data_IF_649536004327
#
_entry.id   IF_649536004327
#
_cell.length_a   1.000
_cell.length_b   1.000
_cell.length_c   1.000
_cell.angle_alpha   90.00
_cell.angle_beta   90.00
_cell.angle_gamma   90.00
#
_symmetry.space_group_name_H-M   'P 1'
#
loop_
_entity.id
_entity.type
_entity.pdbx_description
1 polymer ?
#
# COMPACT_ATOMS: atom_id res chain seq x y z
N UNK A 1 78.73 -59.45 2.87
CA UNK A 1 78.55 -60.24 1.94
C UNK A 1 77.18 -60.54 1.66
N UNK A 2 77.02 -60.37 0.26
CA UNK A 2 75.80 -60.64 -0.49
C UNK A 2 74.12 -60.02 0.28
N UNK A 3 73.73 -59.44 -1.20
CA UNK A 3 73.19 -59.44 -2.05
C UNK A 3 71.58 -60.15 -1.77
N UNK A 4 70.51 -58.97 -2.73
CA UNK A 4 70.06 -58.69 -3.57
C UNK A 4 68.69 -58.53 -3.63
N UNK A 5 68.23 -57.76 -4.21
CA UNK A 5 67.37 -56.72 -4.62
C UNK A 5 65.95 -57.77 -5.60
N UNK A 6 64.83 -56.95 -5.66
CA UNK A 6 63.90 -57.36 -6.75
C UNK A 6 62.77 -57.05 -6.03
N UNK A 7 61.88 -56.42 -7.14
CA UNK A 7 61.38 -55.74 -8.17
C UNK A 7 60.85 -54.50 -8.28
N UNK A 8 61.21 -53.25 -9.16
CA UNK A 8 60.94 -52.44 -10.54
C UNK A 8 59.54 -52.65 -11.18
N UNK A 9 59.22 -51.69 -11.68
CA UNK A 9 58.89 -50.55 -12.26
C UNK A 9 58.05 -49.86 -12.45
N UNK A 10 57.26 -48.99 -12.93
CA UNK A 10 58.05 -47.68 -13.64
C UNK A 10 56.82 -46.62 -13.63
N UNK A 11 57.51 -45.28 -14.00
CA UNK A 11 57.05 -44.32 -14.71
C UNK A 11 55.56 -43.61 -15.01
N UNK A 12 55.74 -42.17 -14.71
CA UNK A 12 56.34 -40.86 -14.75
C UNK A 12 55.89 -39.88 -14.13
N UNK A 13 56.64 -39.09 -13.29
CA UNK A 13 57.45 -38.15 -14.10
C UNK A 13 56.33 -37.00 -14.45
N UNK A 14 56.84 -35.89 -14.36
CA UNK A 14 57.47 -34.57 -13.89
C UNK A 14 56.24 -33.53 -13.85
N UNK A 15 57.47 -32.13 -12.45
CA UNK A 15 57.80 -31.20 -12.83
C UNK A 15 56.50 -30.31 -12.64
N UNK A 16 56.33 -29.41 -11.96
CA UNK A 16 57.53 -27.90 -10.98
C UNK A 16 56.66 -27.29 -10.33
N UNK A 17 57.14 -27.02 -8.90
CA UNK A 17 57.31 -26.07 -8.34
C UNK A 17 57.10 -24.63 -9.21
N UNK A 18 56.06 -23.91 -7.93
CA UNK A 18 56.68 -22.56 -7.59
C UNK A 18 55.71 -21.81 -6.87
N UNK A 19 55.64 -20.96 -5.37
CA UNK A 19 55.71 -19.96 -5.42
C UNK A 19 54.83 -18.84 -6.09
N UNK A 20 54.11 -18.06 -5.39
CA UNK A 20 54.23 -16.86 -4.93
C UNK A 20 53.45 -16.06 -4.48
N UNK A 21 53.06 -15.51 -3.16
CA UNK A 21 52.08 -14.69 -2.69
C UNK A 21 52.17 -13.33 -3.27
N UNK A 22 51.05 -13.10 -4.00
CA UNK A 22 50.92 -11.51 -3.62
C UNK A 22 49.95 -11.03 -5.44
N UNK A 23 48.76 -10.42 -4.54
CA UNK A 23 48.15 -9.46 -5.53
C UNK A 23 46.52 -9.06 -5.92
N UNK A 24 45.99 -8.18 -4.90
CA UNK A 24 44.97 -7.77 -5.27
C UNK A 24 45.36 -6.54 -6.76
N UNK A 25 44.29 -6.83 -8.22
CA UNK A 25 43.53 -5.77 -7.86
C UNK A 25 42.44 -6.24 -8.28
N UNK A 26 40.74 -5.62 -8.53
CA UNK A 26 40.09 -5.50 -8.44
C UNK A 26 39.46 -5.41 -10.18
N UNK A 27 38.98 -6.26 -10.94
CA UNK A 27 38.17 -6.06 -12.10
C UNK A 27 36.84 -6.94 -12.04
N UNK A 28 35.31 -6.19 -12.14
CA UNK A 28 34.45 -6.74 -13.12
C UNK A 28 34.15 -7.99 -13.02
N UNK A 29 32.82 -8.22 -12.51
CA UNK A 29 31.67 -8.93 -12.88
C UNK A 29 30.45 -8.37 -12.54
N UNK A 30 30.16 -7.17 -12.93
CA UNK A 30 28.87 -6.84 -13.27
C UNK A 30 27.35 -7.77 -13.23
N UNK A 31 27.15 -8.40 -12.19
CA UNK A 31 25.53 -9.41 -12.22
C UNK A 31 24.66 -8.10 -13.05
N UNK A 32 24.12 -8.03 -13.92
CA UNK A 32 23.12 -6.97 -14.34
C UNK A 32 22.07 -8.33 -14.20
N UNK A 33 21.53 -7.70 -12.62
CA UNK A 33 19.88 -8.16 -12.45
C UNK A 33 18.87 -7.24 -13.27
N UNK A 34 18.03 -8.62 -14.00
CA UNK A 34 17.07 -7.80 -14.48
C UNK A 34 16.03 -7.20 -14.07
N UNK A 35 15.92 -5.59 -14.29
CA UNK A 35 14.95 -4.96 -14.62
C UNK A 35 13.57 -5.07 -13.48
N UNK A 36 13.44 -4.52 -12.34
CA UNK A 36 12.52 -4.05 -11.89
C UNK A 36 11.63 -3.91 -12.09
N UNK A 37 10.43 -5.08 -12.15
CA UNK A 37 9.02 -4.52 -11.75
C UNK A 37 8.94 -3.90 -10.46
N UNK A 38 8.95 -2.61 -10.19
CA UNK A 38 8.28 -1.76 -9.57
C UNK A 38 6.81 -1.72 -9.56
N UNK A 39 6.40 -2.59 -8.50
CA UNK A 39 4.86 -3.02 -8.49
C UNK A 39 5.26 -1.53 -7.62
N UNK A 40 4.68 -0.54 -7.94
CA UNK A 40 4.38 0.37 -7.07
C UNK A 40 3.38 0.57 -5.88
N UNK A 41 3.59 0.03 -4.93
CA UNK A 41 2.52 0.05 -4.15
C UNK A 41 1.87 1.18 -3.61
N UNK A 42 0.96 1.55 -4.34
CA UNK A 42 0.21 3.14 -3.72
C UNK A 42 -0.44 2.76 -2.86
N UNK A 43 0.01 2.16 -1.31
CA UNK A 43 -0.33 1.72 -0.48
C UNK A 43 -0.54 2.74 0.09
N UNK A 44 -1.35 3.60 0.78
CA UNK A 44 -1.71 4.54 1.74
C UNK A 44 -1.80 5.63 1.25
N UNK A 45 -1.84 5.92 -0.21
CA UNK A 45 -2.55 7.28 -0.83
C UNK A 45 -3.99 7.11 -1.02
N UNK A 46 -4.88 7.87 -0.42
CA UNK A 46 -6.31 7.90 -0.59
C UNK A 46 -6.91 8.37 -1.23
N UNK A 47 -7.37 7.86 -2.71
CA UNK A 47 -7.57 8.49 -4.01
C UNK A 47 -9.15 8.71 -3.57
N UNK A 48 -9.48 10.02 -3.71
CA UNK A 48 -11.18 10.34 -3.43
C UNK A 48 -11.25 11.06 -5.24
N UNK A 49 -12.97 10.46 -5.88
CA UNK A 49 -13.18 10.82 -7.11
C UNK A 49 -14.50 11.84 -6.69
N UNK A 50 -14.31 12.79 -6.47
CA UNK A 50 -15.90 13.88 -6.69
C UNK A 50 -16.78 14.01 -8.16
N UNK A 51 -17.81 12.83 -8.47
CA UNK A 51 -18.52 13.09 -9.77
C UNK A 51 -19.99 12.24 -9.44
N UNK A 52 -20.28 12.21 -10.76
CA UNK A 52 -21.83 11.61 -10.54
C UNK A 52 -21.52 10.48 -11.15
N UNK A 53 -22.28 9.46 -10.83
CA UNK A 53 -22.42 8.13 -10.59
C UNK A 53 -23.16 7.56 -12.26
N UNK A 54 -23.36 8.19 -13.16
CA UNK A 54 -24.31 8.51 -14.36
C UNK A 54 -23.59 8.95 -15.24
N UNK A 55 -22.09 9.68 -14.79
CA UNK A 55 -21.55 10.66 -15.73
C UNK A 55 -20.25 9.60 -16.49
N UNK A 56 -20.27 9.52 -17.64
CA UNK A 56 -19.37 8.94 -18.76
C UNK A 56 -17.47 8.99 -18.18
N UNK A 57 -17.07 10.38 -18.55
CA UNK A 57 -16.27 10.19 -17.74
C UNK A 57 -16.05 9.93 -16.29
N UNK A 58 -16.32 10.09 -15.27
CA UNK A 58 -16.72 9.27 -13.73
C UNK A 58 -16.07 8.00 -13.89
N UNK A 59 -17.32 7.59 -14.94
CA UNK A 59 -17.19 5.63 -14.85
C UNK A 59 -16.04 5.51 -15.30
N UNK A 60 -15.49 5.61 -16.80
CA UNK A 60 -14.55 5.75 -17.25
C UNK A 60 -12.96 5.44 -16.47
N UNK A 61 -12.98 6.52 -15.65
CA UNK A 61 -12.10 6.69 -14.78
C UNK A 61 -11.66 5.90 -13.99
N UNK A 62 -12.73 5.65 -13.08
CA UNK A 62 -13.42 4.56 -12.11
C UNK A 62 -13.48 3.13 -12.98
N UNK A 63 -13.25 2.79 -14.13
CA UNK A 63 -13.09 1.62 -14.47
C UNK A 63 -11.05 1.06 -14.36
N UNK A 64 -10.82 2.26 -15.15
CA UNK A 64 -9.44 2.27 -15.51
C UNK A 64 -8.76 1.93 -14.10
N UNK A 65 -9.05 2.79 -12.88
CA UNK A 65 -8.41 2.42 -11.44
C UNK A 65 -8.71 1.22 -11.17
N UNK A 66 -9.82 0.73 -11.13
CA UNK A 66 -10.01 -0.65 -11.07
C UNK A 66 -9.37 -1.22 -11.96
N UNK A 67 -9.35 -1.86 -12.97
CA UNK A 67 -8.55 -2.38 -13.86
C UNK A 67 -7.00 -2.31 -13.32
N UNK A 68 -6.64 -1.20 -13.34
CA UNK A 68 -5.02 -0.73 -12.62
C UNK A 68 -4.82 -1.86 -11.09
N UNK A 69 -5.94 -2.04 -10.46
CA UNK A 69 -5.94 -2.08 -8.99
C UNK A 69 -5.62 -1.24 -8.07
N UNK A 70 -6.29 0.38 -8.34
CA UNK A 70 -5.59 0.94 -7.37
C UNK A 70 -7.00 1.65 -6.62
N UNK A 71 -7.08 1.47 -5.21
CA UNK A 71 -8.31 1.83 -4.59
C UNK A 71 -8.55 3.29 -4.80
N UNK A 72 -9.78 3.80 -4.67
CA UNK A 72 -10.11 4.93 -4.56
C UNK A 72 -11.56 4.97 -4.26
N UNK A 73 -12.09 6.32 -3.27
CA UNK A 73 -13.56 6.31 -2.84
C UNK A 73 -14.09 6.95 -3.60
N UNK A 74 -15.13 6.53 -3.99
CA UNK A 74 -16.14 7.64 -5.37
C UNK A 74 -16.85 8.26 -4.21
N UNK A 75 -17.51 9.55 -4.36
CA UNK A 75 -18.20 10.28 -3.67
C UNK A 75 -19.40 11.34 -4.30
N UNK A 76 -20.24 10.85 -4.60
CA UNK A 76 -21.11 11.62 -5.50
C UNK A 76 -21.49 13.05 -4.97
N UNK A 77 -21.32 13.92 -5.86
CA UNK A 77 -21.40 15.45 -6.10
C UNK A 77 -22.84 15.86 -6.04
N UNK A 78 -23.80 15.26 -5.88
CA UNK A 78 -25.09 15.25 -5.27
C UNK A 78 -25.85 15.43 -4.02
N UNK A 79 -24.89 14.84 -3.54
CA UNK A 79 -24.60 15.03 -2.10
C UNK A 79 -24.41 16.84 -1.42
N UNK A 80 -24.80 17.63 -1.22
CA UNK A 80 -24.48 18.41 -0.88
C UNK A 80 -22.93 18.68 0.62
N UNK A 81 -22.99 17.31 1.19
CA UNK A 81 -21.68 17.39 2.07
C UNK A 81 -20.70 16.57 1.73
N UNK A 82 -21.32 16.11 0.00
CA UNK A 82 -19.57 15.91 -0.45
C UNK A 82 -19.36 17.02 -1.02
N UNK A 83 -20.36 18.05 -1.14
CA UNK A 83 -19.98 19.37 -2.36
C UNK A 83 -19.24 20.42 -1.27
N UNK A 84 -19.53 20.72 0.00
CA UNK A 84 -18.78 21.08 1.03
C UNK A 84 -17.54 21.06 1.58
N UNK A 85 -17.45 19.42 1.12
CA UNK A 85 -15.45 18.80 1.91
C UNK A 85 -14.89 18.97 0.12
N UNK A 86 -15.73 18.96 -1.11
CA UNK A 86 -14.87 19.38 -2.20
C UNK A 86 -14.20 20.80 -2.28
N UNK A 87 -15.40 21.73 -1.52
CA UNK A 87 -15.09 22.97 -1.75
C UNK A 87 -14.14 23.73 -0.61
N UNK A 88 -13.82 22.82 0.62
CA UNK A 88 -12.78 22.88 1.83
C UNK A 88 -11.42 22.99 0.84
N UNK A 89 -11.49 21.37 -0.05
CA UNK A 89 -10.44 21.56 -0.01
C UNK A 89 -9.81 21.64 -1.29
N UNK A 90 -10.62 22.28 -2.01
CA UNK A 90 -10.45 23.67 -3.09
C UNK A 90 -9.63 24.49 -2.42
N UNK A 91 -10.64 25.46 -1.70
CA UNK A 91 -9.48 26.26 -0.79
C UNK A 91 -8.50 26.15 -0.39
N UNK A 92 -8.15 25.00 0.04
CA UNK A 92 -7.14 25.10 0.94
C UNK A 92 -5.93 24.78 -0.21
N UNK A 93 -6.40 24.25 -1.66
CA UNK A 93 -5.45 24.10 -2.87
C UNK A 93 -5.17 25.39 -3.55
N UNK A 94 -6.17 26.48 -3.00
CA UNK A 94 -6.57 27.97 -4.09
C UNK A 94 -6.87 27.23 -5.26
N UNK A 95 -7.36 26.39 -4.98
CA UNK A 95 -8.48 26.27 -6.52
C UNK A 95 -10.00 26.39 -6.51
N UNK A 96 -10.38 26.83 -7.43
CA UNK A 96 -11.94 27.04 -7.45
C UNK A 96 -12.45 25.29 -8.03
N UNK A 97 -13.54 25.01 -7.08
CA UNK A 97 -13.89 23.93 -7.58
C UNK A 97 -14.88 23.29 -8.26
N UNK A 98 -15.72 25.15 -8.48
CA UNK A 98 -16.65 25.20 -8.59
C UNK A 98 -16.56 25.76 -10.88
N UNK A 99 -15.77 25.33 -11.23
CA UNK A 99 -14.87 25.66 -12.36
C UNK A 99 -14.90 24.72 -13.38
N UNK A 100 -14.77 23.70 -12.66
CA UNK A 100 -14.64 22.70 -13.09
C UNK A 100 -15.53 21.19 -13.69
N UNK A 101 -15.36 20.73 -14.44
CA UNK A 101 -16.46 19.69 -15.10
C UNK A 101 -15.96 18.15 -13.98
N UNK A 102 -17.18 17.49 -13.83
CA UNK A 102 -16.67 16.21 -12.90
C UNK A 102 -15.75 15.27 -14.29
N UNK A 103 -15.42 14.03 -13.77
CA UNK A 103 -14.68 13.82 -12.02
C UNK A 103 -13.84 14.87 -11.77
N UNK A 104 -13.82 15.37 -10.28
CA UNK A 104 -12.50 15.89 -9.63
C UNK A 104 -11.71 15.13 -8.99
N UNK A 105 -10.68 14.88 -8.89
CA UNK A 105 -9.99 13.77 -8.06
C UNK A 105 -9.37 14.76 -7.14
N UNK A 106 -9.36 13.95 -5.70
CA UNK A 106 -8.77 14.20 -4.53
C UNK A 106 -7.61 13.40 -4.94
N UNK A 107 -6.19 13.79 -4.52
CA UNK A 107 -5.01 12.86 -3.97
C UNK A 107 -4.84 12.97 -3.12
N UNK A 108 -4.67 12.59 -1.70
CA UNK A 108 -4.40 12.98 -0.79
C UNK A 108 -4.94 14.58 -0.05
N UNK A 109 -4.35 15.58 -0.10
CA UNK A 109 -4.68 16.74 0.48
C UNK A 109 -4.56 17.59 -0.94
N UNK A 110 -4.06 17.18 -2.30
CA UNK A 110 -4.16 17.74 -3.39
C UNK A 110 -5.11 17.53 -4.08
N UNK A 111 -5.85 18.53 -4.77
CA UNK A 111 -6.87 18.61 -5.76
C UNK A 111 -6.74 18.48 -7.16
N UNK A 112 -6.95 17.45 -7.68
CA UNK A 112 -6.59 17.85 -9.35
C UNK A 112 -8.32 18.39 -10.18
N UNK A 113 -8.02 18.93 -11.12
CA UNK A 113 -9.10 19.65 -11.37
C UNK A 113 -8.41 19.77 -12.96
N UNK A 114 -10.03 19.63 -13.61
CA UNK A 114 -9.59 20.07 -15.41
C UNK A 114 -10.66 20.41 -15.40
N UNK A 115 -11.08 21.39 -17.17
CA UNK A 115 -12.07 21.91 -17.38
C UNK A 115 -12.63 20.88 -18.13
N UNK A 116 -11.99 19.78 -18.53
CA UNK A 116 -12.86 18.58 -19.27
C UNK A 116 -13.01 17.01 -18.96
N UNK A 117 -12.85 17.05 -17.61
CA UNK A 117 -12.91 15.98 -16.67
C UNK A 117 -11.08 15.97 -16.66
N UNK A 118 -10.75 14.93 -14.98
CA UNK A 118 -9.75 14.75 -14.35
C UNK A 118 -9.64 13.10 -15.59
N UNK A 119 -8.00 12.96 -16.23
CA UNK A 119 -8.18 11.41 -16.72
C UNK A 119 -7.11 10.96 -15.94
N UNK A 120 -7.27 9.76 -16.50
CA UNK A 120 -6.51 8.46 -15.07
C UNK A 120 -4.71 8.97 -15.48
N UNK A 121 -4.00 9.57 -16.66
CA UNK A 121 -3.10 9.95 -16.47
C UNK A 121 -2.07 10.91 -15.63
N UNK A 122 -3.56 11.94 -15.19
CA UNK A 122 -3.40 12.61 -14.39
C UNK A 122 -2.84 12.28 -13.07
N UNK A 123 -4.01 11.54 -12.52
CA UNK A 123 -4.36 10.53 -11.83
C UNK A 123 -2.60 9.97 -11.62
N UNK A 124 -2.53 9.93 -12.25
CA UNK A 124 -1.39 8.59 -12.35
C UNK A 124 0.01 9.59 -12.40
N UNK A 125 0.26 10.54 -12.55
CA UNK A 125 0.92 11.78 -12.69
C UNK A 125 1.20 12.11 -11.31
N UNK A 126 -0.05 12.53 -10.71
CA UNK A 126 -0.20 13.16 -9.14
C UNK A 126 0.62 11.63 -8.24
N UNK A 127 0.11 10.73 -8.41
CA UNK A 127 0.50 9.43 -7.51
C UNK A 127 2.18 9.48 -7.49
N UNK A 128 2.36 9.56 -9.00
CA UNK A 128 3.97 9.51 -8.60
C UNK A 128 5.00 10.89 -8.36
N UNK A 129 4.17 11.80 -8.50
CA UNK A 129 5.07 13.35 -8.18
C UNK A 129 4.97 13.15 -6.37
N UNK A 130 3.71 12.94 -6.52
CA UNK A 130 3.38 12.71 -4.83
C UNK A 130 4.40 12.37 -4.06
N UNK A 131 5.35 12.40 -3.46
CA UNK A 131 6.60 11.94 -2.93
C UNK A 131 5.51 11.46 -1.71
N UNK A 132 5.10 10.43 -1.08
CA UNK A 132 4.73 10.01 0.33
C UNK A 132 4.84 11.33 0.99
N UNK A 133 4.15 12.28 1.55
CA UNK A 133 4.23 12.95 3.23
C UNK A 133 4.76 12.10 3.62
N UNK A 134 5.51 11.66 4.03
CA UNK A 134 5.69 11.14 5.67
C UNK A 134 5.16 12.03 6.46
N UNK A 135 4.00 12.12 7.32
CA UNK A 135 3.41 11.47 7.73
C UNK A 135 2.99 10.60 7.31
N UNK A 136 4.10 9.68 8.84
CA UNK A 136 3.72 8.26 8.86
C UNK A 136 2.22 8.50 8.88
N UNK A 137 1.37 7.67 8.15
CA UNK A 137 0.12 7.58 8.41
C UNK A 137 -0.40 6.45 9.38
N UNK A 138 -0.27 7.09 10.76
CA UNK A 138 -0.05 6.12 12.34
C UNK A 138 -1.91 5.76 11.91
N UNK A 139 -1.40 4.90 12.18
CA UNK A 139 -3.04 3.94 12.39
C UNK A 139 -3.75 4.37 13.93
N UNK A 140 -4.65 4.97 13.64
CA UNK A 140 -5.29 5.99 15.22
C UNK A 140 -5.62 4.98 16.05
N UNK A 141 -5.52 5.55 16.83
CA UNK A 141 -5.61 4.98 18.36
C UNK A 141 -7.11 4.84 18.26
N UNK A 142 -7.91 4.22 19.30
CA UNK A 142 -9.40 3.59 19.18
C UNK A 142 -9.25 2.43 18.75
N UNK A 143 -11.16 1.91 18.42
CA UNK A 143 -11.94 0.96 17.99
C UNK A 143 -11.92 1.12 17.09
N UNK A 144 -11.60 -0.32 16.36
CA UNK A 144 -12.00 -1.05 15.01
C UNK A 144 -12.57 -1.93 15.40
N UNK A 145 -14.10 -2.27 14.00
CA UNK A 145 -15.01 -3.17 13.77
C UNK A 145 -14.92 -4.18 12.73
N UNK A 146 -15.14 -5.24 12.34
CA UNK A 146 -15.35 -6.09 11.46
C UNK A 146 -16.71 -6.46 11.35
N UNK A 147 -17.20 -6.52 10.54
CA UNK A 147 -18.86 -7.06 9.81
C UNK A 147 -19.37 -8.43 10.61
N UNK A 148 -18.28 -9.71 10.74
CA UNK A 148 -18.63 -10.73 11.08
C UNK A 148 -19.32 -10.99 12.91
N UNK A 149 -18.39 -9.83 13.67
CA UNK A 149 -18.35 -9.67 15.00
C UNK A 149 -18.90 -8.52 15.16
N UNK A 150 -20.08 -7.99 14.87
CA UNK A 150 -20.33 -6.50 15.48
C UNK A 150 -20.71 -6.42 16.72
N UNK A 151 -19.73 -5.94 17.52
CA UNK A 151 -19.50 -5.94 18.77
C UNK A 151 -18.56 -7.21 19.95
N UNK A 152 -19.12 -8.12 18.88
CA UNK A 152 -18.08 -9.43 19.44
C UNK A 152 -16.94 -9.47 19.82
N UNK A 153 -16.38 -8.84 18.47
CA UNK A 153 -14.84 -8.59 18.32
C UNK A 153 -14.15 -7.45 17.88
N UNK A 154 -13.42 -6.49 19.04
CA UNK A 154 -13.21 -5.43 18.89
C UNK A 154 -11.73 -5.14 18.84
N UNK A 155 -11.05 -5.11 17.53
CA UNK A 155 -9.60 -4.52 17.73
C UNK A 155 -9.27 -3.10 18.29
N UNK A 156 -8.47 -2.94 19.25
CA UNK A 156 -8.61 -1.99 20.12
C UNK A 156 -6.80 -1.11 19.46
N UNK A 157 -6.51 -0.27 19.20
CA UNK A 157 -5.98 0.70 19.01
C UNK A 157 -4.53 1.25 20.00
N UNK A 158 -4.05 1.43 20.49
CA UNK A 158 -3.54 2.30 21.57
C UNK A 158 -1.56 2.46 21.24
N UNK A 159 -1.30 3.81 21.23
CA UNK A 159 0.20 3.80 20.45
C UNK A 159 0.89 3.15 19.60
N UNK A 160 1.81 2.28 19.96
CA UNK A 160 2.56 1.47 18.60
C UNK A 160 2.05 0.30 18.99
N UNK A 161 0.88 -0.28 19.71
CA UNK A 161 0.50 -1.66 20.24
C UNK A 161 -1.29 -1.36 19.85
N UNK A 162 -1.83 -2.73 19.43
CA UNK A 162 -2.80 -3.41 19.29
C UNK A 162 -3.18 -4.92 20.00
N UNK A 163 -4.49 -5.00 20.51
CA UNK A 163 -5.23 -6.24 20.98
C UNK A 163 -6.09 -6.15 20.11
N UNK A 164 -7.16 -7.76 20.60
CA UNK A 164 -8.13 -8.16 20.29
C UNK A 164 -8.78 -8.36 21.67
N UNK A 165 -9.99 -7.67 21.43
CA UNK A 165 -10.63 -7.99 22.29
C UNK A 165 -12.09 -8.50 21.89
N UNK A 166 -12.34 -9.98 22.91
CA UNK A 166 -13.78 -10.43 22.38
C UNK A 166 -14.80 -10.68 23.84
N UNK A 167 -15.99 -10.32 23.21
CA UNK A 167 -17.00 -10.59 24.13
C UNK A 167 -16.59 -11.57 25.15
N UNK A 168 -16.63 -11.69 26.59
CA UNK A 168 -16.66 -13.08 27.45
C UNK A 168 -15.48 -13.46 27.10
N UNK A 169 -14.74 -13.25 26.93
CA UNK A 169 -13.45 -14.07 26.99
C UNK A 169 -12.35 -12.63 27.35
N UNK A 170 -11.26 -13.35 27.96
CA UNK A 170 -9.78 -12.12 28.33
C UNK A 170 -9.29 -11.35 27.50
N UNK A 171 -9.37 -10.14 27.20
CA UNK A 171 -8.42 -9.76 26.10
C UNK A 171 -7.12 -10.17 25.54
N UNK A 172 -6.73 -10.38 24.40
CA UNK A 172 -5.54 -11.19 24.17
C UNK A 172 -4.61 -9.96 24.35
N UNK A 173 -3.23 -10.41 24.64
CA UNK A 173 -2.30 -9.54 24.74
C UNK A 173 -1.81 -8.59 23.35
N UNK A 174 -0.80 -7.38 23.81
CA UNK A 174 -1.07 -6.66 23.10
C UNK A 174 0.02 -6.78 22.35
N UNK A 175 -0.07 -6.66 21.10
CA UNK A 175 0.98 -6.86 19.77
C UNK A 175 1.56 -5.43 19.04
N UNK A 176 2.56 -6.23 18.79
CA UNK A 176 3.00 -4.28 17.69
C UNK A 176 2.12 -3.88 16.40
N UNK A 177 1.88 -2.80 16.38
CA UNK A 177 1.51 -1.99 15.11
C UNK A 177 1.53 -2.45 14.10
N UNK A 178 3.20 -2.90 13.85
CA UNK A 178 3.62 -3.29 12.65
C UNK A 178 2.98 -4.60 11.75
N UNK A 179 2.29 -5.26 12.91
CA UNK A 179 1.73 -6.40 12.48
C UNK A 179 0.14 -5.88 11.14
N UNK A 180 -0.05 -4.84 11.98
CA UNK A 180 -1.33 -4.26 10.98
C UNK A 180 -0.72 -3.65 9.58
N UNK A 181 -1.57 -3.71 8.76
CA UNK A 181 -1.50 -3.27 6.94
C UNK A 181 -2.54 -2.10 7.03
N UNK A 182 -1.87 -0.64 7.27
CA UNK A 182 -2.88 0.27 6.60
C UNK A 182 -3.84 0.47 5.40
N UNK A 183 -4.65 0.29 5.34
CA UNK A 183 -5.21 0.52 4.01
C UNK A 183 -5.67 1.88 3.55
N UNK A 184 -6.24 2.41 4.37
CA UNK A 184 -6.30 3.74 4.17
C UNK A 184 -7.05 4.53 5.68
N UNK A 185 -7.10 5.72 6.30
CA UNK A 185 -7.22 6.16 6.98
C UNK A 185 -8.80 5.47 7.99
N UNK A 186 -8.42 5.09 9.37
CA UNK A 186 -9.59 4.34 9.38
C UNK A 186 -10.02 3.26 8.74
N UNK A 187 -9.17 2.52 8.15
CA UNK A 187 -9.33 1.00 7.85
C UNK A 187 -8.10 0.00 7.47
N UNK A 188 -8.13 -0.59 8.47
CA UNK A 188 -6.65 -1.52 8.36
C UNK A 188 -7.05 -3.25 8.52
N UNK A 189 -6.47 -3.87 7.67
CA UNK A 189 -6.18 -5.02 7.63
C UNK A 189 -5.44 -6.12 8.22
N UNK A 190 -6.28 -6.95 9.21
CA UNK A 190 -5.31 -7.94 9.73
C UNK A 190 -6.14 -9.03 10.07
N UNK A 191 -5.03 -10.52 9.66
CA UNK A 191 -5.95 -11.70 9.46
C UNK A 191 -7.27 -12.21 8.68
N UNK A 192 -6.72 -12.26 7.55
CA UNK A 192 -7.26 -12.05 6.34
C UNK A 192 -8.71 -11.42 6.38
N UNK A 193 -9.26 -9.83 7.40
CA UNK A 193 -10.27 -9.28 7.31
C UNK A 193 -10.10 -7.54 7.76
N UNK A 194 -10.80 -7.20 7.35
CA UNK A 194 -10.64 -5.47 7.14
C UNK A 194 -11.51 -5.14 8.45
N UNK A 195 -10.66 -3.82 9.33
CA UNK A 195 -11.14 -3.44 10.54
C UNK A 195 -11.38 -1.86 10.21
N UNK A 196 -12.30 -1.46 10.56
CA UNK A 196 -13.35 -0.22 10.29
C UNK A 196 -13.14 0.68 11.44
N UNK A 197 -12.38 1.82 11.83
CA UNK A 197 -13.31 3.29 12.30
C UNK A 197 -13.70 4.03 12.10
N UNK A 198 -14.58 4.84 12.46
CA UNK A 198 -15.36 4.48 13.63
C UNK A 198 -16.54 3.17 13.51
N UNK A 199 -17.23 2.61 14.42
CA UNK A 199 -18.54 2.18 14.34
C UNK A 199 -19.57 2.09 13.10
N UNK A 200 -19.50 1.26 12.18
CA UNK A 200 -20.94 1.48 10.92
C UNK A 200 -21.97 2.58 11.33
N UNK A 201 -22.50 3.45 10.47
CA UNK A 201 -23.82 4.13 10.41
C UNK A 201 -24.69 2.85 10.21
N UNK A 202 -24.61 1.42 10.35
CA UNK A 202 -25.46 0.98 9.80
C UNK A 202 -25.57 -0.76 10.53
N UNK A 203 -26.42 -0.98 10.58
CA UNK A 203 -25.93 -2.37 11.46
C UNK A 203 -25.95 -3.52 10.38
N UNK A 204 -26.17 -3.05 8.84
CA UNK A 204 -25.96 -3.82 8.15
C UNK A 204 -25.04 -3.63 6.90
N UNK A 205 -23.62 -2.96 7.27
CA UNK A 205 -22.23 -2.60 6.77
C UNK A 205 -21.79 -3.54 6.89
N UNK A 206 -21.07 -3.86 5.78
CA UNK A 206 -19.57 -4.49 5.82
C UNK A 206 -18.47 -3.69 5.79
N UNK A 207 -17.50 -3.51 6.71
CA UNK A 207 -16.11 -3.34 6.89
C UNK A 207 -14.95 -3.71 5.68
N UNK A 208 -14.99 -2.79 4.50
CA UNK A 208 -14.10 -3.65 3.17
C UNK A 208 -13.23 -2.77 3.02
N UNK A 209 -11.89 -2.76 1.88
CA UNK A 209 -10.75 -2.06 1.93
C UNK A 209 -10.91 -0.55 1.41
N UNK A 210 -12.25 -0.22 1.25
CA UNK A 210 -13.07 0.93 0.68
C UNK A 210 -13.97 1.74 2.30
N UNK A 211 -13.69 1.23 3.15
CA UNK A 211 -14.22 1.38 4.39
C UNK A 211 -15.36 0.92 4.38
N UNK A 212 -16.77 1.21 4.78
CA UNK A 212 -18.64 0.67 5.70
C UNK A 212 -18.82 0.95 4.00
N UNK A 213 -19.53 -0.24 3.93
CA UNK A 213 -20.40 -0.40 2.52
C UNK A 213 -21.36 -1.11 2.80
N UNK A 214 -22.52 -0.02 2.64
CA UNK A 214 -24.08 -0.98 2.83
C UNK A 214 -24.12 -2.23 2.10
N UNK A 215 -25.01 -3.01 2.66
CA UNK A 215 -24.91 -3.84 1.81
C UNK A 215 -26.61 -3.88 1.41
#
# INVERSE_FOLDING_TARGET
>A
MTATLQGSPAFAEYLTTNYSLEKTPETTNQFISPSRLVAQSYQGQLIRIYGRPNCPITQKLMQELRVRKIPFQFKDVKNQAVVDELFALGAQNHIDASCCRVPLVGVEETLLVNPKGVKIDQVLTALKSTKPKTQARAISDGQYFTEKDFGEKVLEVKGEQFRLTAAGMPPEQWRSLSELKLIQPGVVYFNKTYWCSPKSPNRNASCTANGWVEK
#
